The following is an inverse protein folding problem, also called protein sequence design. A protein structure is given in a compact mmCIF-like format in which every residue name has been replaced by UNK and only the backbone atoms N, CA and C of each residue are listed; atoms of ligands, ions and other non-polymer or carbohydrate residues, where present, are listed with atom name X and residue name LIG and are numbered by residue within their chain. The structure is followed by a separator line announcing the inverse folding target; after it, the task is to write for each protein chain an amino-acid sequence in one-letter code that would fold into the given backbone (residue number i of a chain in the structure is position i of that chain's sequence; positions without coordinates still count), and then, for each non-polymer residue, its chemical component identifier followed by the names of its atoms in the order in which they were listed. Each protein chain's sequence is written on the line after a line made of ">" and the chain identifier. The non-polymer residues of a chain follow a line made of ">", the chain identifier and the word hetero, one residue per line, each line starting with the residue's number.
data_IF_274378554793
#
_entry.id   IF_274378554793
#
_cell.length_a   1.000
_cell.length_b   1.000
_cell.length_c   1.000
_cell.angle_alpha   90.00
_cell.angle_beta   90.00
_cell.angle_gamma   90.00
#
_symmetry.space_group_name_H-M   'P 1'
#
loop_
_entity.id
_entity.type
_entity.pdbx_description
1 polymer ?
#
# COMPACT_ATOMS: atom_id res chain seq x y z
N UNK A 1 21.64 -13.70 5.35
CA UNK A 1 21.24 -11.96 4.56
C UNK A 1 22.44 -12.44 3.64
N UNK A 2 21.92 -12.07 2.44
CA UNK A 2 22.60 -11.57 1.25
C UNK A 2 23.30 -10.21 1.48
N UNK A 3 24.91 -10.19 0.56
CA UNK A 3 25.29 -8.94 0.63
C UNK A 3 24.66 -7.94 0.01
N UNK A 4 23.86 -8.26 -0.98
CA UNK A 4 22.68 -7.84 -1.80
C UNK A 4 22.01 -7.17 -1.26
N UNK A 5 21.24 -7.59 -0.50
CA UNK A 5 20.49 -7.00 0.84
C UNK A 5 21.35 -6.45 1.56
N UNK A 6 22.11 -6.05 2.17
CA UNK A 6 23.18 -5.39 3.20
C UNK A 6 23.57 -4.00 2.10
N UNK A 7 23.95 -3.94 1.20
CA UNK A 7 23.66 -3.03 0.19
C UNK A 7 22.85 -2.33 -0.19
N UNK A 8 21.77 -2.49 -0.61
CA UNK A 8 20.23 -2.33 -0.78
C UNK A 8 20.31 -1.21 0.82
N UNK A 9 20.02 -1.73 1.80
CA UNK A 9 19.74 -1.31 2.81
C UNK A 9 20.39 0.00 3.24
N UNK A 10 21.81 -0.46 3.28
CA UNK A 10 22.79 1.23 3.12
C UNK A 10 22.28 2.04 1.81
N UNK A 11 22.29 1.71 0.98
CA UNK A 11 21.83 2.71 -0.14
C UNK A 11 20.66 3.22 -0.22
N UNK A 12 19.62 3.20 0.82
CA UNK A 12 18.29 3.58 1.50
C UNK A 12 18.67 4.98 2.62
N UNK A 13 19.92 5.51 2.69
CA UNK A 13 20.51 6.17 3.44
C UNK A 13 21.39 7.47 2.89
N UNK A 14 21.46 7.07 1.90
CA UNK A 14 22.29 8.55 0.49
C UNK A 14 21.38 8.75 -0.20
N UNK A 15 21.57 10.33 -0.17
CA UNK A 15 21.14 10.78 -1.19
C UNK A 15 20.77 12.36 -0.32
N UNK A 16 20.54 13.68 -0.76
CA UNK A 16 20.15 14.93 -0.48
C UNK A 16 18.54 15.01 0.17
N UNK A 17 17.68 14.63 -0.35
CA UNK A 17 16.73 14.86 0.03
C UNK A 17 15.69 13.19 0.81
N UNK A 18 15.02 13.91 1.86
CA UNK A 18 14.28 12.93 2.53
C UNK A 18 13.32 12.58 2.17
N UNK A 19 12.69 11.23 1.60
CA UNK A 19 12.07 10.87 1.27
C UNK A 19 11.04 9.72 2.18
N UNK A 20 9.54 10.46 2.09
CA UNK A 20 8.45 9.40 2.66
C UNK A 20 7.75 8.11 1.91
N UNK A 21 8.29 7.18 2.63
CA UNK A 21 7.37 5.82 1.44
C UNK A 21 6.03 5.65 2.49
N UNK A 22 6.14 5.34 3.22
CA UNK A 22 5.02 5.28 3.93
C UNK A 22 4.56 5.13 5.77
N UNK A 23 3.51 5.96 5.86
CA UNK A 23 3.10 6.17 7.25
C UNK A 23 3.50 5.02 8.09
N UNK A 24 3.40 5.15 9.40
CA UNK A 24 2.90 3.87 10.20
C UNK A 24 1.74 3.43 9.88
N UNK A 25 1.62 2.06 9.83
CA UNK A 25 0.88 1.02 9.53
C UNK A 25 0.23 0.02 10.80
N UNK A 26 -1.35 0.77 11.16
CA UNK A 26 -1.81 -0.30 12.19
C UNK A 26 -3.14 -1.36 11.80
N UNK A 27 -3.50 -2.34 12.14
CA UNK A 27 -4.67 -2.96 11.57
C UNK A 27 -4.70 -4.18 12.71
N UNK A 28 -5.94 -5.08 11.82
CA UNK A 28 -6.18 -6.59 12.71
C UNK A 28 -6.80 -7.09 11.62
N UNK A 29 -6.21 -8.40 11.40
CA UNK A 29 -6.50 -9.43 10.78
C UNK A 29 -7.31 -10.43 11.25
N UNK A 30 -8.12 -10.70 10.54
CA UNK A 30 -9.44 -12.39 10.76
C UNK A 30 -9.96 -13.04 9.98
N UNK A 31 -9.98 -13.97 9.98
CA UNK A 31 -11.35 -15.16 9.26
C UNK A 31 -12.14 -15.10 9.86
N UNK A 32 -13.43 -14.19 9.22
CA UNK A 32 -14.78 -15.15 9.48
C UNK A 32 -15.51 -13.59 11.04
N UNK A 33 -14.62 -13.12 11.26
CA UNK A 33 -14.52 -12.39 12.29
C UNK A 33 -13.66 -13.17 13.53
N UNK A 34 -13.00 -14.39 13.29
CA UNK A 34 -12.15 -14.69 14.31
C UNK A 34 -10.72 -14.37 14.36
N UNK A 35 -9.99 -13.56 14.90
CA UNK A 35 -8.93 -12.88 15.20
C UNK A 35 -7.82 -13.89 14.62
N UNK A 36 -6.82 -13.70 13.17
CA UNK A 36 -5.57 -14.45 13.31
C UNK A 36 -4.54 -14.03 14.00
N UNK A 37 -4.04 -14.92 14.82
CA UNK A 37 -2.57 -14.76 15.94
C UNK A 37 -1.37 -15.42 15.27
N UNK A 38 -0.17 -14.87 15.52
CA UNK A 38 1.31 -15.19 14.97
C UNK A 38 1.20 -15.44 13.14
N UNK A 39 0.50 -14.39 12.53
CA UNK A 39 0.33 -14.47 11.37
C UNK A 39 1.25 -13.55 10.80
N UNK A 40 2.07 -13.90 9.89
CA UNK A 40 3.03 -12.74 8.85
C UNK A 40 2.51 -11.92 8.02
N UNK A 41 2.62 -10.41 8.32
CA UNK A 41 2.34 -9.19 7.81
C UNK A 41 3.64 -8.98 7.28
N UNK A 42 3.46 -8.51 5.84
CA UNK A 42 4.71 -8.43 5.07
C UNK A 42 4.63 -7.02 4.54
N UNK A 43 5.67 -5.97 4.33
CA UNK A 43 5.67 -4.64 3.55
C UNK A 43 6.76 -4.51 2.94
N UNK A 44 6.37 -4.27 1.63
CA UNK A 44 7.30 -3.81 0.70
C UNK A 44 7.16 -2.67 0.10
N UNK A 45 7.89 -1.56 -0.12
CA UNK A 45 8.01 -0.55 -0.17
C UNK A 45 9.46 -0.24 -1.89
N UNK A 46 8.50 0.15 -2.52
CA UNK A 46 9.72 0.34 -3.97
C UNK A 46 9.49 2.27 -4.23
N UNK A 47 10.94 2.88 -3.94
CA UNK A 47 10.17 4.30 -4.51
C UNK A 47 10.94 4.43 -6.18
N UNK A 48 10.49 5.17 -6.80
CA UNK A 48 10.59 4.98 -8.66
C UNK A 48 12.23 5.37 -8.72
N UNK A 49 12.82 5.58 -7.98
CA UNK A 49 14.63 5.50 -8.60
C UNK A 49 15.20 4.38 -7.87
N UNK A 50 14.20 2.85 -8.10
CA UNK A 50 14.54 1.72 -7.46
C UNK A 50 15.38 1.13 -5.92
N UNK A 51 14.88 2.09 -5.48
CA UNK A 51 15.06 1.73 -3.99
C UNK A 51 13.74 1.23 -3.40
N UNK A 52 14.13 0.03 -2.50
CA UNK A 52 13.58 -0.83 -1.71
C UNK A 52 13.89 -0.69 -0.39
N UNK A 53 12.00 -0.85 0.38
CA UNK A 53 12.91 -1.33 1.84
C UNK A 53 11.71 -2.52 1.95
N UNK A 54 12.23 -3.73 2.71
CA UNK A 54 10.80 -4.80 3.11
C UNK A 54 11.35 -4.79 4.40
N UNK A 55 9.88 -4.97 5.09
CA UNK A 55 10.11 -5.23 6.76
C UNK A 55 8.89 -5.68 6.71
N UNK A 56 8.71 -6.68 8.09
CA UNK A 56 7.68 -7.89 8.19
C UNK A 56 7.26 -7.41 9.96
N UNK A 57 5.92 -7.81 10.58
CA UNK A 57 5.88 -8.21 11.71
C UNK A 57 4.97 -9.35 11.89
N UNK A 58 4.95 -9.88 13.12
CA UNK A 58 3.61 -10.84 13.22
C UNK A 58 2.52 -10.35 13.67
N UNK A 59 0.91 -10.77 13.63
CA UNK A 59 -0.27 -10.52 14.63
C UNK A 59 0.15 -11.30 15.84
N UNK A 60 -0.69 -10.40 16.71
CA UNK A 60 -0.83 -10.64 18.21
C UNK A 60 -1.74 -11.70 18.57
N UNK A 61 -2.53 -11.79 19.81
CA UNK A 61 -3.67 -13.06 19.95
C UNK A 61 -5.21 -12.56 19.73
N UNK A 62 -4.89 -10.91 19.45
CA UNK A 62 -6.04 -10.39 18.79
C UNK A 62 -5.75 -9.98 17.39
N UNK A 63 -5.17 -10.17 16.89
CA UNK A 63 -5.01 -9.82 15.53
C UNK A 63 -4.33 -8.59 15.03
N UNK A 64 -4.02 -8.22 15.93
CA UNK A 64 -3.22 -6.77 16.03
C UNK A 64 -2.17 -7.01 15.15
N UNK A 65 -1.83 -6.27 14.36
CA UNK A 65 -0.08 -5.39 13.67
C UNK A 65 -0.02 -4.35 13.76
N UNK A 66 1.55 -3.61 14.00
CA UNK A 66 1.96 -3.10 13.35
C UNK A 66 3.40 -2.34 12.78
N UNK A 67 3.47 -1.98 11.35
CA UNK A 67 4.75 -1.54 11.03
C UNK A 67 5.09 0.12 11.40
N UNK A 68 6.37 0.38 11.55
CA UNK A 68 6.68 1.69 11.52
C UNK A 68 6.88 2.53 10.59
N UNK A 69 6.73 3.71 10.92
CA UNK A 69 7.15 4.68 9.46
C UNK A 69 8.54 4.46 8.69
N UNK A 70 8.27 4.46 7.52
CA UNK A 70 9.54 4.45 6.59
C UNK A 70 9.70 5.68 5.70
N UNK A 71 11.30 5.99 5.82
CA UNK A 71 11.32 7.10 5.44
C UNK A 71 13.06 6.49 4.44
N UNK A 72 13.54 7.18 3.45
CA UNK A 72 14.76 7.16 3.01
C UNK A 72 15.03 8.40 2.27
N UNK A 73 16.39 8.53 2.16
CA UNK A 73 17.37 9.12 1.62
C UNK A 73 17.33 9.25 -0.20
N UNK A 74 16.75 10.29 -0.83
CA UNK A 74 17.11 9.97 -2.59
C UNK A 74 17.60 11.55 -3.02
N UNK A 75 18.28 11.14 -4.59
CA UNK A 75 18.30 12.40 -5.14
C UNK A 75 17.53 12.68 -6.32
N UNK A 76 16.74 11.40 -6.99
CA UNK A 76 15.50 11.72 -7.61
C UNK A 76 15.09 13.16 -7.17
N UNK A 77 14.48 13.36 -6.34
CA UNK A 77 13.73 14.94 -6.46
C UNK A 77 14.05 16.11 -6.82
N UNK A 78 15.58 16.41 -7.06
CA UNK A 78 16.08 17.19 -7.99
C UNK A 78 16.43 16.83 -9.46
N UNK A 79 16.07 15.90 -9.96
CA UNK A 79 15.90 15.22 -11.50
C UNK A 79 15.11 16.10 -11.80
N UNK A 80 15.16 16.75 -13.31
CA UNK A 80 13.79 17.79 -13.90
C UNK A 80 13.36 16.16 -14.34
N UNK A 81 11.95 16.43 -14.26
CA UNK A 81 10.60 15.47 -14.99
C UNK A 81 10.86 14.16 -14.73
N UNK A 82 11.22 13.92 -13.36
CA UNK A 82 11.37 12.42 -13.21
C UNK A 82 9.76 12.28 -12.94
N UNK A 83 9.03 10.97 -12.89
CA UNK A 83 8.18 10.48 -12.11
C UNK A 83 8.71 10.10 -10.39
N UNK A 84 8.00 11.00 -9.81
CA UNK A 84 7.83 10.57 -8.23
C UNK A 84 7.22 9.91 -7.71
N UNK A 85 7.44 8.42 -7.16
CA UNK A 85 6.36 7.99 -6.56
C UNK A 85 6.86 6.75 -5.23
N UNK A 86 6.06 6.16 -4.66
CA UNK A 86 6.48 4.94 -4.15
C UNK A 86 5.30 3.89 -4.05
N UNK A 87 5.47 2.80 -5.02
CA UNK A 87 4.65 1.99 -4.74
C UNK A 87 4.86 0.97 -3.39
N UNK A 88 3.57 0.74 -3.04
CA UNK A 88 3.33 0.41 -1.40
C UNK A 88 2.67 -0.74 -1.99
N UNK A 89 3.12 -1.84 -0.99
CA UNK A 89 2.39 -3.36 -0.77
C UNK A 89 2.79 -3.53 0.58
N UNK A 90 1.51 -4.56 0.71
CA UNK A 90 1.61 -5.22 2.37
C UNK A 90 0.27 -6.38 2.20
N UNK A 91 0.80 -7.11 2.67
CA UNK A 91 0.52 -8.52 2.26
C UNK A 91 0.18 -9.36 3.91
N UNK A 92 -0.32 -10.46 3.68
CA UNK A 92 -1.08 -11.62 4.66
C UNK A 92 -0.75 -12.34 4.85
N UNK A 93 0.18 -13.48 5.13
CA UNK A 93 0.41 -14.43 4.34
C UNK A 93 -0.11 -16.08 5.27
N UNK A 94 -1.32 -17.13 4.96
CA UNK A 94 -1.97 -17.50 5.96
C UNK A 94 -2.14 -18.83 5.29
N UNK A 95 -2.14 -20.02 5.67
CA UNK A 95 -2.55 -21.34 4.87
C UNK A 95 -2.32 -21.29 3.39
N UNK A 96 -1.20 -20.96 3.28
CA UNK A 96 -0.01 -20.96 2.35
C UNK A 96 -0.65 -20.19 0.69
N UNK A 97 -1.59 -19.07 1.47
CA UNK A 97 -2.39 -17.89 0.34
C UNK A 97 -1.83 -16.77 0.89
N UNK A 98 -1.21 -15.97 0.10
CA UNK A 98 -1.03 -14.71 0.53
C UNK A 98 -2.41 -13.38 -0.17
N UNK A 99 -2.75 -12.41 1.26
CA UNK A 99 -4.06 -11.47 1.21
C UNK A 99 -3.22 -10.68 0.88
N UNK A 100 -3.78 -9.54 -0.01
CA UNK A 100 -3.53 -8.06 -0.01
C UNK A 100 -4.59 -6.66 0.42
N UNK A 101 -3.36 -6.70 1.60
CA UNK A 101 -4.16 -5.57 2.81
C UNK A 101 -4.10 -4.32 2.24
N UNK A 102 -3.19 -3.74 1.53
CA UNK A 102 -2.86 -2.34 0.81
C UNK A 102 -2.30 -2.93 -0.51
N UNK A 103 -2.53 -2.23 -1.52
CA UNK A 103 -1.88 -1.82 -2.62
C UNK A 103 -2.18 -0.48 -3.20
N UNK A 104 -1.32 0.38 -3.74
CA UNK A 104 -0.83 1.41 -4.23
C UNK A 104 0.53 2.51 -4.16
N UNK A 105 -0.15 3.24 -5.18
CA UNK A 105 0.88 4.29 -5.78
C UNK A 105 0.89 5.78 -5.14
N UNK A 106 1.37 5.97 -4.11
CA UNK A 106 1.89 6.87 -3.28
C UNK A 106 2.84 8.12 -4.48
N UNK A 107 2.21 9.39 -4.60
CA UNK A 107 2.96 10.01 -5.59
C UNK A 107 3.40 11.42 -4.66
N UNK A 108 4.70 11.40 -4.76
CA UNK A 108 5.82 12.68 -4.33
C UNK A 108 6.63 11.93 -3.49
N UNK A 109 6.99 12.73 -2.67
CA UNK A 109 8.17 12.62 -1.54
C UNK A 109 7.71 12.61 0.20
N UNK A 110 6.66 13.63 0.16
CA UNK A 110 6.40 13.91 1.37
C UNK A 110 4.95 12.68 1.82
N UNK A 111 4.98 13.02 3.25
CA UNK A 111 4.31 12.46 3.88
C UNK A 111 2.77 12.93 3.79
N UNK A 112 1.55 12.06 3.47
CA UNK A 112 0.26 12.18 2.99
C UNK A 112 -0.79 11.59 4.24
N UNK A 113 -1.61 12.55 4.81
CA UNK A 113 -2.32 12.16 5.96
C UNK A 113 -3.42 11.03 5.77
N UNK A 114 -3.80 11.85 4.31
CA UNK A 114 -5.16 10.49 3.74
C UNK A 114 -4.82 9.23 3.35
N UNK A 115 -3.28 8.52 3.54
CA UNK A 115 -2.92 7.47 3.65
C UNK A 115 -2.88 7.11 4.78
N UNK A 116 -2.05 7.80 5.94
CA UNK A 116 -1.76 7.62 7.20
C UNK A 116 -3.33 7.10 8.10
N UNK A 117 -4.11 7.97 7.85
CA UNK A 117 -5.74 7.42 8.05
C UNK A 117 -6.04 6.32 7.72
N UNK A 118 -6.06 5.74 6.57
CA UNK A 118 -6.11 4.49 5.87
C UNK A 118 -5.26 3.34 6.46
N UNK A 119 -3.85 3.47 6.22
CA UNK A 119 -3.08 2.63 6.44
C UNK A 119 -3.08 2.37 8.86
N UNK A 120 -3.35 3.35 9.06
CA UNK A 120 -3.62 3.08 10.33
C UNK A 120 -4.60 2.31 11.27
N UNK A 121 -5.77 2.21 10.07
CA UNK A 121 -6.59 1.29 10.18
C UNK A 121 -6.85 -0.03 9.09
N UNK A 122 -6.00 -0.85 9.38
CA UNK A 122 -6.44 -1.65 8.61
C UNK A 122 -6.85 -2.72 8.88
N UNK A 123 -8.43 -2.81 8.74
CA UNK A 123 -8.88 -3.78 8.93
C UNK A 123 -9.70 -4.93 8.09
N UNK A 124 -9.13 -5.99 8.55
CA UNK A 124 -9.00 -6.92 7.08
C UNK A 124 -9.87 -8.27 7.98
N UNK A 125 -10.60 -8.76 6.81
CA UNK A 125 -11.12 -10.07 7.21
C UNK A 125 -10.72 -11.06 5.81
N UNK A 126 -10.34 -11.78 5.73
CA UNK A 126 -9.55 -13.18 5.19
C UNK A 126 -10.85 -13.53 3.75
N UNK A 127 -11.70 -13.15 4.62
CA UNK A 127 -13.09 -13.99 3.91
C UNK A 127 -13.60 -12.86 2.87
N UNK A 128 -13.20 -11.74 3.23
CA UNK A 128 -13.62 -10.74 2.21
C UNK A 128 -13.04 -10.58 0.77
N UNK A 129 -13.46 -10.47 -0.23
CA UNK A 129 -13.08 -10.02 -1.61
C UNK A 129 -11.77 -8.80 -1.89
N UNK A 130 -11.18 -9.04 -2.70
CA UNK A 130 -10.37 -7.82 -2.82
C UNK A 130 -10.80 -6.60 -3.60
N UNK A 131 -10.92 -5.37 -3.34
CA UNK A 131 -11.70 -4.33 -4.36
C UNK A 131 -10.83 -3.43 -4.60
N UNK A 132 -10.69 -2.64 -5.39
CA UNK A 132 -10.26 -1.73 -5.83
C UNK A 132 -11.39 -0.33 -5.61
N UNK A 133 -10.38 0.60 -4.55
CA UNK A 133 -11.42 1.71 -3.77
C UNK A 133 -10.79 2.97 -4.21
N UNK A 134 -11.86 3.70 -4.01
CA UNK A 134 -11.59 5.63 -4.12
C UNK A 134 -11.75 5.81 -3.08
N UNK A 135 -10.61 6.82 -2.54
CA UNK A 135 -10.35 7.58 -1.28
C UNK A 135 -9.73 9.26 -1.11
N UNK A 136 -10.10 10.42 -0.50
CA UNK A 136 -9.92 11.21 -0.72
C UNK A 136 -8.70 11.52 -1.14
N UNK A 137 -8.46 12.80 -2.07
CA UNK A 137 -7.05 13.67 -1.72
C UNK A 137 -7.33 14.62 -1.85
N UNK A 138 -6.71 15.42 -0.44
CA UNK A 138 -6.93 16.79 -0.49
C UNK A 138 -6.30 18.15 -0.88
N UNK A 139 -5.47 17.89 -1.93
CA UNK A 139 -4.52 18.47 -2.59
C UNK A 139 -5.18 18.82 -4.03
N UNK A 140 -5.93 17.85 -3.98
CA UNK A 140 -6.60 18.12 -5.95
C UNK A 140 -8.26 17.77 -5.88
N UNK A 141 -8.52 18.30 -6.02
CA UNK A 141 -10.24 18.71 -6.14
C UNK A 141 -10.53 17.91 -7.60
N UNK A 142 -11.37 16.89 -7.37
CA UNK A 142 -11.64 16.34 -8.88
C UNK A 142 -11.13 15.21 -8.32
N UNK A 143 -10.03 14.91 -8.18
CA UNK A 143 -9.27 13.68 -8.26
C UNK A 143 -9.36 12.65 -7.30
N UNK A 144 -8.97 11.63 -6.45
CA UNK A 144 -8.97 10.75 -5.95
C UNK A 144 -7.68 9.95 -5.74
N UNK A 145 -7.30 9.35 -4.72
CA UNK A 145 -6.80 8.53 -4.84
C UNK A 145 -7.29 6.86 -4.88
N UNK A 146 -6.40 6.12 -5.15
CA UNK A 146 -7.03 4.96 -5.47
C UNK A 146 -6.22 3.40 -4.59
N UNK A 147 -6.43 2.52 -4.27
CA UNK A 147 -5.91 1.36 -3.45
C UNK A 147 -6.41 0.15 -3.36
N UNK A 148 -6.05 -0.81 -3.96
CA UNK A 148 -6.33 -2.67 -3.84
C UNK A 148 -6.12 -2.82 -2.25
N UNK A 149 -7.19 -3.91 -1.82
CA UNK A 149 -7.39 -4.23 -0.63
C UNK A 149 -8.59 -4.97 -0.27
N UNK A 150 -8.09 -6.36 0.80
CA UNK A 150 -9.19 -6.99 1.47
C UNK A 150 -10.17 -6.24 2.59
N UNK A 151 -9.30 -5.15 3.18
CA UNK A 151 -9.82 -4.06 4.13
C UNK A 151 -10.77 -3.34 4.15
N UNK A 152 -11.34 -2.97 5.21
CA UNK A 152 -12.83 -2.31 4.99
C UNK A 152 -12.48 -1.18 5.91
N UNK A 153 -12.94 0.17 5.21
CA UNK A 153 -13.05 1.13 6.06
C UNK A 153 -14.46 1.99 6.26
N UNK A 154 -15.09 2.06 7.21
CA UNK A 154 -16.38 2.84 7.76
C UNK A 154 -16.23 4.47 6.76
N UNK A 155 -15.92 5.24 6.58
CA UNK A 155 -15.60 6.66 6.23
C UNK A 155 -14.44 6.34 4.87
N UNK A 156 -14.75 7.28 3.60
CA UNK A 156 -13.82 7.50 2.58
C UNK A 156 -13.28 6.43 1.87
N UNK A 157 -14.36 5.59 1.79
CA UNK A 157 -14.18 4.16 0.95
C UNK A 157 -15.15 4.01 0.08
N UNK A 158 -15.36 4.30 -1.12
CA UNK A 158 -16.04 3.81 -2.45
C UNK A 158 -15.67 3.08 -3.37
N UNK A 159 -15.95 2.07 -2.90
CA UNK A 159 -15.58 0.57 -3.92
C UNK A 159 -15.73 0.94 -5.46
N UNK A 160 -15.01 0.86 -6.22
CA UNK A 160 -14.89 0.75 -7.58
C UNK A 160 -15.32 0.11 -8.29
N UNK A 161 -16.53 -0.55 -9.15
CA UNK A 161 -17.18 -1.53 -9.78
C UNK A 161 -16.33 -1.95 -10.89
N UNK A 162 -15.91 -2.98 -10.93
CA UNK A 162 -15.00 -3.79 -12.01
C UNK A 162 -15.33 -3.64 -13.37
N UNK A 163 -16.71 -3.27 -13.85
CA UNK A 163 -17.50 -3.23 -14.86
C UNK A 163 -17.01 -1.41 -14.91
N UNK A 164 -17.08 -0.23 -14.23
CA UNK A 164 -16.79 0.89 -14.54
C UNK A 164 -15.35 0.99 -14.86
N UNK A 165 -14.15 0.31 -14.38
CA UNK A 165 -13.24 0.44 -14.70
C UNK A 165 -12.19 0.01 -16.12
N UNK A 166 -13.03 -0.79 -16.91
CA UNK A 166 -12.88 -1.21 -17.67
C UNK A 166 -13.51 0.09 -19.23
N UNK A 167 -14.82 0.21 -18.92
CA UNK A 167 -15.51 1.11 -19.50
C UNK A 167 -15.31 0.28 -20.98
N UNK A 168 -15.71 -0.78 -20.95
CA UNK A 168 -16.04 -1.57 -22.46
C UNK A 168 -17.24 -0.93 -23.03
N UNK A 169 -18.36 -0.70 -22.51
CA UNK A 169 -19.72 -0.08 -23.04
C UNK A 169 -19.59 0.70 -24.62
N UNK A 170 -18.95 1.11 -24.85
CA UNK A 170 -18.31 1.78 -25.70
C UNK A 170 -17.49 0.96 -27.12
N UNK A 171 -17.48 -0.80 -26.85
CA UNK A 171 -16.62 -1.41 -28.25
C UNK A 171 -18.53 -2.32 -28.74
N UNK A 172 -18.59 -1.34 -29.60
CA UNK A 172 -19.48 -1.87 -30.32
C UNK A 172 -18.85 -2.73 -31.50
N UNK A 173 -19.50 -4.27 -31.00
CA UNK A 173 -18.77 -5.26 -31.76
C UNK A 173 -19.44 -5.06 -33.30
N UNK A 174 -18.89 -4.49 -34.19
CA UNK A 174 -18.88 -4.69 -35.42
C UNK A 174 -19.24 -6.19 -35.68
N UNK A 175 -20.89 -6.43 -35.98
CA UNK A 175 -21.01 -8.12 -36.60
C UNK A 175 -20.85 -8.06 -37.97
N UNK A 176 -20.06 -8.63 -38.12
CA UNK A 176 -19.23 -9.14 -40.26
C UNK A 176 -20.51 -9.83 -40.57
#
# INVERSE_FOLDING_TARGET
>A
MSFLTTLKKFGNHIGAYKVHLCPEVKGQASEKGKPLSNVKIERVLNFSDGKSVEDFTYTDNNGGFSLPEINIRSNQPAVPLAEIFTSQAIYLSYNNEEYCLWGSRLSGVKYREEYARKLRQLIADISNGKVLFKFQNKKTEGYKFEALSICRWSDDFEVVEQNAYFDLSEIETDNN
#
